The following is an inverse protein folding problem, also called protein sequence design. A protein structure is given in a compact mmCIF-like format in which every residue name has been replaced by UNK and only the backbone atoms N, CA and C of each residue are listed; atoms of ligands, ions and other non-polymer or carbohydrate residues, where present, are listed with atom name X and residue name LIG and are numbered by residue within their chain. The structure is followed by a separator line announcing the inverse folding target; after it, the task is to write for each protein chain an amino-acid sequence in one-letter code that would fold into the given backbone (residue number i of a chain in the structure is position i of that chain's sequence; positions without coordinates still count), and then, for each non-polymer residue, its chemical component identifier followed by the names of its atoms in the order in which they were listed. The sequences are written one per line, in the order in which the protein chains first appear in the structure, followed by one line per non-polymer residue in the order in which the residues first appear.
data_IF_561369437067
#
_entry.id   IF_561369437067
#
_cell.length_a   1.000
_cell.length_b   1.000
_cell.length_c   1.000
_cell.angle_alpha   90.00
_cell.angle_beta   90.00
_cell.angle_gamma   90.00
#
_symmetry.space_group_name_H-M   'P 1'
#
loop_
_entity.id
_entity.type
_entity.pdbx_description
1 polymer ?
#
# COMPACT_ATOMS: atom_id res chain seq x y z
N UNK A 1 -0.76 -14.61 51.18
CA UNK A 1 -1.17 -14.05 50.09
C UNK A 1 -0.01 -12.99 48.97
N UNK A 2 0.38 -14.63 48.06
CA UNK A 2 1.65 -14.23 47.20
C UNK A 2 1.05 -14.95 45.77
N UNK A 3 0.36 -15.77 46.12
CA UNK A 3 -0.60 -16.58 44.79
C UNK A 3 -1.22 -15.54 43.87
N UNK A 4 -2.38 -14.78 44.12
CA UNK A 4 -3.08 -13.88 43.62
C UNK A 4 -2.44 -12.59 42.90
N UNK A 5 -1.23 -12.21 43.66
CA UNK A 5 -0.49 -10.98 42.57
C UNK A 5 0.05 -11.60 41.94
N UNK A 6 1.01 -13.20 41.17
CA UNK A 6 1.33 -13.44 40.27
C UNK A 6 0.74 -13.44 39.18
N UNK A 7 -0.99 -13.93 39.11
CA UNK A 7 -2.34 -14.22 38.10
C UNK A 7 -2.23 -13.24 37.82
N UNK A 8 -2.61 -11.92 38.67
CA UNK A 8 -2.87 -10.70 38.02
C UNK A 8 -1.87 -10.07 36.88
N UNK A 9 -0.51 -10.04 37.50
CA UNK A 9 0.57 -9.75 36.69
C UNK A 9 0.52 -10.81 35.39
N UNK A 10 -0.10 -11.90 35.11
CA UNK A 10 -0.20 -12.79 34.10
C UNK A 10 -0.77 -12.62 33.15
N UNK A 11 -2.33 -12.26 33.82
CA UNK A 11 -3.45 -11.89 32.86
C UNK A 11 -2.96 -9.90 32.41
N UNK A 12 -2.69 -8.99 32.68
CA UNK A 12 -2.34 -8.25 32.64
C UNK A 12 -1.33 -8.71 31.31
N UNK A 13 -0.08 -9.04 31.63
CA UNK A 13 1.03 -9.31 30.38
C UNK A 13 0.00 -9.68 29.35
N UNK A 14 -1.06 -10.47 29.43
CA UNK A 14 -1.71 -11.76 28.35
C UNK A 14 -2.46 -10.53 27.66
N UNK A 15 -2.84 -9.49 28.76
CA UNK A 15 -3.99 -8.79 27.63
C UNK A 15 -2.91 -7.62 26.92
N UNK A 16 -2.19 -7.13 27.40
CA UNK A 16 -1.38 -5.95 26.66
C UNK A 16 -0.67 -6.86 25.40
N UNK A 17 -0.33 -8.25 25.43
CA UNK A 17 0.10 -9.07 24.52
C UNK A 17 -1.14 -9.18 23.16
N UNK A 18 -2.02 -8.99 23.55
CA UNK A 18 -2.94 -9.45 22.97
C UNK A 18 -3.45 -8.17 22.08
N UNK A 19 -3.51 -6.82 23.01
CA UNK A 19 -3.59 -5.32 22.01
C UNK A 19 -2.58 -5.10 20.88
N UNK A 20 -1.07 -5.15 21.31
CA UNK A 20 -0.12 -5.43 20.23
C UNK A 20 -0.45 -6.34 19.36
N UNK A 21 -0.86 -7.78 19.07
CA UNK A 21 -0.76 -8.52 18.12
C UNK A 21 -2.50 -7.84 17.24
N UNK A 22 -3.35 -6.90 17.41
CA UNK A 22 -4.19 -6.55 16.83
C UNK A 22 -3.89 -5.87 15.87
N UNK A 23 -2.65 -5.69 15.11
CA UNK A 23 -2.45 -4.93 14.12
C UNK A 23 -3.67 -5.17 12.88
N UNK A 24 -4.63 -4.34 12.46
CA UNK A 24 -5.46 -4.58 11.51
C UNK A 24 -4.52 -4.36 10.01
N UNK A 25 -4.27 -5.56 9.60
CA UNK A 25 -3.68 -5.46 8.45
C UNK A 25 -4.31 -4.12 7.56
N UNK A 26 -3.81 -3.19 7.35
CA UNK A 26 -4.37 -1.95 6.09
C UNK A 26 -3.74 -2.60 4.99
N UNK A 27 -5.10 -3.28 4.23
CA UNK A 27 -5.33 -3.44 3.39
C UNK A 27 -5.09 -2.40 2.43
N UNK A 28 -3.81 -2.05 1.70
CA UNK A 28 -4.03 -1.31 0.59
C UNK A 28 -5.36 -0.90 -0.37
N UNK A 29 -5.80 0.68 -0.47
CA UNK A 29 -7.01 0.98 -1.56
C UNK A 29 -6.81 0.38 -2.77
N UNK A 30 -5.44 0.31 -3.14
CA UNK A 30 -5.05 0.28 -4.51
C UNK A 30 -4.68 -1.32 -4.75
N UNK A 31 -4.23 -1.97 -5.72
CA UNK A 31 -4.20 -3.05 -6.24
C UNK A 31 -3.67 -3.19 -7.33
N UNK A 32 -2.30 -3.06 -7.52
CA UNK A 32 -1.72 -3.44 -8.96
C UNK A 32 -2.02 -4.80 -9.60
N UNK A 33 -2.68 -4.93 -10.59
CA UNK A 33 -2.35 -6.19 -11.46
C UNK A 33 -1.85 -6.33 -12.05
N UNK A 34 -1.48 -5.68 -13.15
CA UNK A 34 -0.85 -6.04 -14.16
C UNK A 34 0.39 -5.12 -14.42
N UNK A 35 1.88 -4.84 -14.68
CA UNK A 35 2.68 -4.17 -15.53
C UNK A 35 3.28 -4.42 -16.73
N UNK A 36 3.18 -3.81 -18.05
CA UNK A 36 3.29 -3.70 -19.16
C UNK A 36 4.51 -2.98 -19.32
N UNK A 37 6.01 -3.26 -19.81
CA UNK A 37 6.45 -2.68 -20.20
C UNK A 37 7.55 -3.04 -21.67
N UNK A 38 7.16 -2.06 -22.56
CA UNK A 38 7.28 -2.25 -23.90
C UNK A 38 8.20 -1.32 -24.08
N UNK A 39 9.45 -1.17 -25.44
CA UNK A 39 10.38 -0.56 -26.01
C UNK A 39 10.53 -0.87 -27.38
N UNK A 40 10.17 0.50 -27.90
CA UNK A 40 10.16 -0.11 -29.20
C UNK A 40 11.22 1.21 -30.43
N UNK A 41 12.01 0.41 -31.12
CA UNK A 41 13.11 1.13 -31.86
C UNK A 41 14.19 1.75 -31.52
N UNK A 42 14.97 2.43 -32.36
CA UNK A 42 15.94 2.87 -32.45
C UNK A 42 16.23 4.15 -31.29
N UNK A 43 14.96 4.55 -31.42
CA UNK A 43 15.01 5.84 -30.56
C UNK A 43 14.44 5.68 -28.76
N UNK A 44 14.52 4.71 -28.87
CA UNK A 44 14.28 4.05 -27.30
C UNK A 44 13.09 4.73 -26.59
N UNK A 45 12.13 4.35 -27.41
CA UNK A 45 10.96 4.86 -26.55
C UNK A 45 9.89 3.95 -25.66
N UNK A 46 9.68 3.71 -24.68
CA UNK A 46 9.43 3.21 -23.54
C UNK A 46 7.85 3.63 -23.60
N UNK A 47 7.04 2.27 -23.58
CA UNK A 47 5.04 2.69 -23.84
C UNK A 47 5.39 1.82 -22.27
N UNK A 48 4.42 2.13 -21.30
CA UNK A 48 4.07 1.21 -19.99
C UNK A 48 2.28 1.71 -19.85
N UNK A 49 2.05 0.69 -19.47
CA UNK A 49 0.71 0.37 -19.57
C UNK A 49 0.23 -0.73 -18.25
N UNK A 50 -0.81 -0.16 -17.45
CA UNK A 50 -0.52 -0.53 -16.05
C UNK A 50 -2.38 -0.83 -16.26
N UNK A 51 -2.75 -2.15 -15.51
CA UNK A 51 -3.97 -2.81 -14.77
C UNK A 51 -4.19 -2.39 -13.50
N UNK A 52 -4.82 -1.65 -12.78
CA UNK A 52 -5.04 -1.62 -11.46
C UNK A 52 -6.23 -2.11 -10.59
N UNK A 53 -6.93 -1.99 -9.73
CA UNK A 53 -8.12 -2.00 -9.04
C UNK A 53 -8.02 -0.87 -7.91
N UNK A 54 -8.60 -0.10 -8.18
CA UNK A 54 -9.29 0.78 -6.50
C UNK A 54 -10.44 0.18 -6.35
N UNK A 55 -10.11 -0.14 -4.55
CA UNK A 55 -10.88 -0.81 -3.72
C UNK A 55 -11.84 0.29 -3.49
N UNK A 56 -11.35 1.30 -3.05
CA UNK A 56 -12.22 2.34 -2.40
C UNK A 56 -12.24 3.83 -3.17
N UNK A 57 -13.10 4.50 -3.52
CA UNK A 57 -12.84 6.00 -3.76
C UNK A 57 -11.92 6.56 -2.98
N UNK A 58 -11.19 7.53 -3.76
CA UNK A 58 -10.19 7.86 -3.34
C UNK A 58 -9.07 8.67 -4.30
N UNK A 59 -8.40 9.10 -3.34
CA UNK A 59 -7.18 9.93 -3.86
C UNK A 59 -5.98 9.05 -4.87
N UNK A 60 -5.85 9.42 -6.18
CA UNK A 60 -4.63 8.29 -6.92
C UNK A 60 -4.02 9.27 -7.79
N UNK A 61 -2.23 8.87 -7.47
CA UNK A 61 -1.49 9.61 -8.00
C UNK A 61 -0.58 8.33 -8.92
N UNK A 62 0.13 9.03 -9.96
CA UNK A 62 0.94 8.43 -10.61
C UNK A 62 2.42 9.23 -11.08
N UNK A 63 3.30 9.01 -10.26
CA UNK A 63 4.24 9.81 -9.87
C UNK A 63 5.62 8.87 -10.13
N UNK A 64 6.23 9.73 -11.17
CA UNK A 64 7.96 9.57 -11.28
C UNK A 64 8.73 10.12 -10.91
N UNK A 65 9.51 9.38 -10.42
CA UNK A 65 11.29 9.42 -9.49
C UNK A 65 12.13 9.21 -10.37
N UNK A 66 13.23 10.09 -10.37
CA UNK A 66 14.61 9.66 -10.90
C UNK A 66 15.25 8.65 -10.06
N UNK A 67 16.16 8.37 -9.88
CA UNK A 67 17.41 7.15 -9.10
C UNK A 67 17.27 7.57 -8.11
N UNK A 68 17.57 8.88 -8.23
CA UNK A 68 17.93 9.90 -6.44
C UNK A 68 16.76 9.49 -5.92
N UNK A 69 15.17 9.84 -6.12
CA UNK A 69 14.12 10.18 -5.31
C UNK A 69 13.80 10.96 -5.54
N UNK A 70 14.08 11.54 -6.11
CA UNK A 70 13.51 12.96 -6.71
C UNK A 70 12.17 13.16 -7.58
N UNK A 71 11.23 13.38 -7.56
CA UNK A 71 9.69 13.67 -8.36
C UNK A 71 9.95 14.05 -9.08
N UNK A 72 10.19 13.87 -10.44
CA UNK A 72 10.10 14.27 -11.75
C UNK A 72 9.12 14.44 -12.27
N UNK A 73 7.79 14.43 -12.19
CA UNK A 73 6.87 14.40 -12.73
C UNK A 73 5.39 13.91 -12.10
N UNK A 74 4.41 14.10 -12.12
CA UNK A 74 3.70 13.68 -11.73
C UNK A 74 2.48 13.60 -13.34
N UNK A 75 1.71 12.16 -13.38
CA UNK A 75 1.48 12.01 -14.33
C UNK A 75 -0.53 12.06 -14.32
N UNK A 76 -0.85 11.80 -12.94
CA UNK A 76 -2.10 11.62 -12.45
C UNK A 76 -1.92 12.48 -10.64
N UNK A 77 -3.21 12.85 -10.41
CA UNK A 77 -3.58 13.41 -9.66
C UNK A 77 -5.02 13.68 -9.03
N UNK A 78 -5.56 12.43 -9.05
CA UNK A 78 -7.16 12.87 -9.04
C UNK A 78 -7.92 11.91 -7.77
N UNK A 79 -8.92 12.37 -7.95
CA UNK A 79 -10.11 11.41 -6.95
C UNK A 79 -10.54 10.46 -8.27
N UNK A 80 -10.22 9.42 -7.54
CA UNK A 80 -11.44 8.24 -8.16
C UNK A 80 -11.83 6.72 -7.81
N UNK A 81 -13.06 6.92 -8.38
CA UNK A 81 -13.94 5.45 -8.02
C UNK A 81 -13.41 4.45 -7.58
N UNK A 82 -13.62 3.73 -7.01
CA UNK A 82 -13.58 2.42 -6.96
C UNK A 82 -13.77 1.28 -8.22
N UNK A 83 -12.96 1.11 -8.63
CA UNK A 83 -13.16 -0.07 -10.14
C UNK A 83 -11.90 -0.30 -10.81
N UNK A 84 -11.81 -0.78 -11.68
CA UNK A 84 -11.05 -1.23 -12.85
C UNK A 84 -10.45 -0.11 -13.43
N UNK A 85 -9.00 -0.37 -13.61
CA UNK A 85 -8.46 0.91 -14.40
C UNK A 85 -7.29 -0.15 -15.51
N UNK A 86 -7.16 0.48 -16.49
CA UNK A 86 -5.74 -0.13 -18.10
C UNK A 86 -4.78 1.25 -18.17
#
# INVERSE_FOLDING_TARGET
MKKTSVLFVLVFILINIRTVYSQEDIKSPFLLKEINISTSGIDKTGNISLRTEIVEDGEVSLKIFNSLGEEVRTLVNEIKPAGNYE
#
